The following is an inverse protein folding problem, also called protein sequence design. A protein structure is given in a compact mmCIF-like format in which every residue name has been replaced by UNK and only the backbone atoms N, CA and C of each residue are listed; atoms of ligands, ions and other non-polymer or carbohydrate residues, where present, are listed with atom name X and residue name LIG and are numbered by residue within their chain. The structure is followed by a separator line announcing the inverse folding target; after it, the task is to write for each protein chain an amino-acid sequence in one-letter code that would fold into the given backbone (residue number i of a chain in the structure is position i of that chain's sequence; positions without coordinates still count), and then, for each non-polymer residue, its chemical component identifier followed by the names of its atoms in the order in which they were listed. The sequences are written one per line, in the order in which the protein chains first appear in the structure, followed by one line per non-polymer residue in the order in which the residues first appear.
data_IF_199320476341
#
_entry.id   IF_199320476341
#
_cell.length_a   1.000
_cell.length_b   1.000
_cell.length_c   1.000
_cell.angle_alpha   90.00
_cell.angle_beta   90.00
_cell.angle_gamma   90.00
#
_symmetry.space_group_name_H-M   'P 1'
#
loop_
_entity.id
_entity.type
_entity.pdbx_description
1 polymer ?
#
# COMPACT_ATOMS: atom_id res chain seq x y z
N UNK A 1 -10.31 4.90 -5.59
CA UNK A 1 -11.03 4.22 -5.62
C UNK A 1 -10.33 2.46 -5.57
N UNK A 2 -10.35 2.06 -4.37
CA UNK A 2 -10.10 0.36 -3.69
C UNK A 2 -10.16 -0.76 -4.50
N UNK A 3 -8.71 -0.69 -5.35
CA UNK A 3 -8.74 -2.07 -6.01
C UNK A 3 -8.40 -3.47 -4.95
N UNK A 4 -9.07 -4.32 -5.45
CA UNK A 4 -8.30 -5.77 -4.82
C UNK A 4 -6.85 -5.90 -4.84
N UNK A 5 -6.64 -6.69 -3.89
CA UNK A 5 -5.18 -6.76 -3.15
C UNK A 5 -4.25 -7.96 -4.40
N UNK A 6 -4.82 -8.61 -4.93
CA UNK A 6 -4.44 -9.73 -5.69
C UNK A 6 -4.28 -9.75 -6.87
N UNK A 7 -4.63 -8.11 -7.30
CA UNK A 7 -4.67 -7.53 -9.03
C UNK A 7 -3.11 -7.39 -9.66
N UNK A 8 -2.94 -7.86 -11.11
CA UNK A 8 -2.03 -7.82 -11.66
C UNK A 8 -1.27 -6.14 -11.83
N UNK A 9 -0.61 -5.86 -12.32
CA UNK A 9 -0.05 -5.12 -13.04
C UNK A 9 -0.96 -4.49 -13.95
N UNK A 10 -0.84 -5.54 -14.84
CA UNK A 10 -1.89 -5.59 -16.54
C UNK A 10 -3.62 -5.10 -15.97
N UNK A 11 -3.92 -5.97 -15.15
CA UNK A 11 -4.87 -5.73 -14.96
C UNK A 11 -5.38 -4.21 -14.00
N UNK A 12 -4.82 -3.98 -13.26
CA UNK A 12 -4.63 -2.59 -12.48
C UNK A 12 -4.91 -1.30 -14.11
N UNK A 13 -3.59 -1.92 -14.64
CA UNK A 13 -3.60 -0.93 -15.69
C UNK A 13 -5.09 -0.54 -16.99
N UNK A 14 -5.60 -1.86 -16.95
CA UNK A 14 -6.38 -2.14 -17.66
C UNK A 14 -8.07 -1.95 -17.06
N UNK A 15 -8.25 -1.18 -15.91
CA UNK A 15 -9.07 -0.69 -14.53
C UNK A 15 -9.07 1.06 -15.17
N UNK A 16 -7.65 1.38 -14.54
CA UNK A 16 -7.49 2.65 -14.98
C UNK A 16 -7.12 3.53 -15.85
N UNK A 17 -7.62 2.79 -17.51
CA UNK A 17 -7.97 3.14 -18.41
C UNK A 17 -9.30 3.45 -18.63
N UNK A 18 -10.21 3.00 -17.86
CA UNK A 18 -11.66 2.98 -17.93
C UNK A 18 -12.14 3.58 -16.91
N UNK A 19 -11.56 4.24 -15.59
CA UNK A 19 -11.76 5.46 -14.62
C UNK A 19 -11.00 6.40 -14.96
N UNK A 20 -11.55 7.56 -14.35
CA UNK A 20 -11.12 9.15 -14.32
C UNK A 20 -10.83 8.98 -12.70
N UNK A 21 -11.15 8.34 -11.78
CA UNK A 21 -10.74 8.49 -10.39
C UNK A 21 -9.28 7.84 -9.57
N UNK A 22 -8.78 8.68 -8.92
CA UNK A 22 -7.58 8.16 -8.67
C UNK A 22 -7.49 6.28 -8.05
N UNK A 23 -6.51 5.62 -8.38
CA UNK A 23 -6.97 4.22 -7.56
C UNK A 23 -6.05 4.05 -6.48
N UNK A 24 -6.59 3.41 -5.42
CA UNK A 24 -5.59 2.63 -4.22
C UNK A 24 -5.04 1.54 -4.18
N UNK A 25 -4.12 1.53 -3.99
CA UNK A 25 -3.50 -0.38 -4.00
C UNK A 25 -2.94 -0.58 -2.73
N UNK A 26 -2.50 -1.66 -2.40
CA UNK A 26 -1.60 -2.02 -1.18
C UNK A 26 -1.10 -2.13 -1.78
N UNK A 27 0.22 -1.46 -0.84
CA UNK A 27 1.71 -2.15 -1.53
C UNK A 27 2.04 -3.25 -0.38
N UNK A 28 1.71 -2.84 0.98
CA UNK A 28 2.02 -3.75 1.55
C UNK A 28 0.36 -4.27 2.66
N UNK A 29 -0.11 -5.05 2.99
CA UNK A 29 -1.50 -5.57 3.35
C UNK A 29 -1.27 -6.78 4.54
N UNK A 30 -2.27 -5.94 5.52
CA UNK A 30 -2.26 -7.16 6.78
C UNK A 30 -2.86 -8.40 6.07
N UNK A 31 -2.45 -9.63 7.26
CA UNK A 31 -3.12 -10.92 6.63
C UNK A 31 -4.56 -10.90 6.51
N UNK A 32 -5.44 -10.51 7.24
CA UNK A 32 -6.85 -10.02 6.87
C UNK A 32 -6.96 -9.06 6.21
N UNK A 33 -6.12 -8.69 5.35
CA UNK A 33 -6.31 -8.17 4.05
C UNK A 33 -5.54 -8.65 2.69
N UNK A 34 -5.14 -10.25 2.69
CA UNK A 34 -4.73 -10.99 1.50
C UNK A 34 -3.26 -11.27 1.89
N UNK A 35 -2.42 -10.61 2.99
CA UNK A 35 -1.06 -10.08 3.22
C UNK A 35 -0.25 -10.53 2.21
N UNK A 36 -0.42 -9.38 0.93
CA UNK A 36 0.45 -8.38 0.14
C UNK A 36 1.42 -8.29 0.57
N UNK A 37 2.62 -8.14 -0.28
CA UNK A 37 3.74 -7.67 -0.30
C UNK A 37 4.37 -7.59 -1.40
N UNK A 38 4.64 -6.25 -1.98
CA UNK A 38 4.68 -5.70 -3.69
C UNK A 38 5.73 -4.39 -3.66
N UNK A 39 6.44 -4.20 -2.75
CA UNK A 39 7.32 -3.40 -2.70
C UNK A 39 8.41 -2.78 -4.19
N UNK A 40 8.96 -4.08 -4.76
CA UNK A 40 9.47 -3.89 -5.79
C UNK A 40 8.66 -3.27 -7.30
N UNK A 41 7.30 -3.19 -6.89
CA UNK A 41 6.57 -3.05 -8.11
C UNK A 41 5.93 -1.64 -7.71
N UNK A 42 6.19 -0.84 -6.78
CA UNK A 42 5.81 0.64 -6.53
C UNK A 42 6.14 1.87 -7.56
N UNK A 43 7.00 1.81 -8.09
CA UNK A 43 7.55 2.38 -9.10
C UNK A 43 6.60 1.97 -10.87
N UNK A 44 6.43 0.67 -10.78
CA UNK A 44 5.53 0.13 -11.98
C UNK A 44 4.25 0.69 -11.64
N UNK A 45 3.84 0.44 -10.42
CA UNK A 45 1.84 0.99 -10.22
C UNK A 45 1.82 1.96 -10.17
N UNK A 46 2.92 3.28 -9.96
CA UNK A 46 3.00 4.30 -10.17
C UNK A 46 2.99 4.51 -11.79
N UNK A 47 3.94 4.32 -12.62
CA UNK A 47 3.44 4.14 -14.07
C UNK A 47 2.29 3.81 -14.81
N UNK A 48 1.79 3.16 -14.29
CA UNK A 48 0.50 2.54 -14.92
C UNK A 48 -0.61 2.96 -14.14
N UNK A 49 -0.84 3.40 -13.47
CA UNK A 49 -2.09 3.50 -12.40
C UNK A 49 -1.69 4.95 -12.34
N UNK A 50 -0.94 5.71 -12.44
CA UNK A 50 -1.70 7.01 -11.93
C UNK A 50 -2.62 8.24 -12.30
N UNK A 51 -3.30 9.14 -11.27
CA UNK A 51 -2.82 9.01 -10.32
C UNK A 51 -3.40 8.08 -8.87
N UNK A 52 -2.48 7.41 -8.42
CA UNK A 52 -2.27 6.50 -7.39
C UNK A 52 -1.87 6.64 -5.96
N UNK A 53 -2.90 6.42 -5.32
CA UNK A 53 -2.85 6.12 -3.67
C UNK A 53 -2.04 4.92 -3.32
N UNK A 54 -0.90 4.62 -2.72
CA UNK A 54 -0.23 3.58 -2.52
C UNK A 54 -0.27 3.47 -0.88
N UNK A 55 -1.20 2.48 -0.37
CA UNK A 55 -1.41 1.95 0.38
C UNK A 55 -0.27 0.94 1.42
N UNK A 56 0.30 1.92 2.32
CA UNK A 56 0.98 1.21 3.45
C UNK A 56 0.37 0.18 4.67
N UNK A 57 0.83 -1.00 4.56
CA UNK A 57 0.28 -1.69 6.53
C UNK A 57 1.49 -2.28 6.85
N UNK A 58 1.45 -3.34 7.39
CA UNK A 58 2.38 -4.36 8.18
C UNK A 58 1.95 -5.69 7.67
N UNK A 59 2.51 -6.69 6.95
CA UNK A 59 2.15 -7.99 7.04
C UNK A 59 2.65 -8.84 8.55
N UNK A 60 1.70 -9.89 8.27
CA UNK A 60 1.64 -9.98 9.99
C UNK A 60 1.54 -9.29 11.46
N UNK A 61 1.06 -8.13 10.80
CA UNK A 61 0.40 -7.86 11.91
C UNK A 61 -0.89 -8.25 12.66
N UNK A 62 -0.88 -8.23 14.14
CA UNK A 62 -1.97 -8.25 14.61
C UNK A 62 -3.10 -8.05 14.14
N UNK A 63 -4.48 -8.07 14.05
CA UNK A 63 -5.48 -7.15 13.60
C UNK A 63 -5.48 -6.24 15.09
N UNK A 64 -5.99 -5.10 14.63
CA UNK A 64 -6.41 -3.93 15.28
C UNK A 64 -7.30 -3.40 15.38
N UNK A 65 -8.86 -4.19 15.19
CA UNK A 65 -10.13 -3.74 15.29
C UNK A 65 -10.61 -4.70 15.86
N UNK A 66 -11.26 -4.46 17.19
CA UNK A 66 -11.25 -2.81 17.57
C UNK A 66 -10.33 -2.40 18.36
N UNK A 67 -9.99 -0.56 18.20
CA UNK A 67 -8.65 -0.56 18.84
C UNK A 67 -9.47 0.06 20.34
N UNK A 68 -8.71 0.06 21.36
CA UNK A 68 -8.63 0.55 22.72
C UNK A 68 -7.65 0.60 23.46
N UNK A 69 -7.86 0.71 25.04
CA UNK A 69 -6.74 0.85 25.72
C UNK A 69 -6.26 -0.33 25.73
N UNK A 70 -6.54 -1.75 26.06
CA UNK A 70 -5.90 -3.05 26.08
C UNK A 70 -5.10 -3.84 25.03
N UNK A 71 -4.93 -2.43 23.85
CA UNK A 71 -4.15 -2.51 22.63
C UNK A 71 -3.43 -1.96 22.39
N UNK A 72 -3.90 -0.89 22.75
CA UNK A 72 -3.16 0.75 22.78
C UNK A 72 -1.25 1.19 22.35
N UNK A 73 -1.00 0.26 22.88
CA UNK A 73 0.87 -0.09 22.64
C UNK A 73 1.64 -0.85 21.40
N UNK A 74 0.39 -2.06 21.18
CA UNK A 74 0.28 -2.31 19.74
C UNK A 74 0.41 -1.43 18.57
N UNK A 75 -1.27 -0.60 18.73
CA UNK A 75 -1.38 -0.12 17.90
C UNK A 75 -0.28 1.08 17.66
N UNK A 76 -0.11 1.65 18.17
CA UNK A 76 1.19 2.80 18.33
C UNK A 76 2.38 2.28 17.68
N UNK A 77 3.09 0.75 17.91
CA UNK A 77 4.12 0.43 17.25
C UNK A 77 3.93 -0.05 16.38
N UNK A 78 2.54 -0.71 15.63
CA UNK A 78 2.25 -0.96 13.91
C UNK A 78 2.21 0.27 13.79
N UNK A 79 1.31 1.83 14.07
CA UNK A 79 1.72 3.15 13.24
C UNK A 79 2.67 3.50 12.83
N UNK A 80 4.02 3.59 13.99
CA UNK A 80 5.41 4.16 13.42
C UNK A 80 5.46 2.82 12.50
N UNK A 81 5.33 1.76 12.75
CA UNK A 81 5.96 0.73 11.49
C UNK A 81 5.61 1.13 9.61
N UNK A 82 4.29 1.21 9.97
CA UNK A 82 3.45 1.63 8.46
C UNK A 82 4.53 2.95 7.99
N UNK A 83 4.65 3.98 9.20
CA UNK A 83 5.39 5.27 8.29
C UNK A 83 6.79 4.52 7.91
N UNK A 84 7.39 3.76 8.37
CA UNK A 84 8.51 3.04 8.20
C UNK A 84 8.51 2.38 6.65
N UNK A 85 7.35 1.69 6.48
CA UNK A 85 7.13 0.51 5.31
C UNK A 85 6.74 2.07 4.65
N UNK A 86 6.19 3.05 4.52
CA UNK A 86 5.60 4.47 3.45
C UNK A 86 7.29 5.16 2.57
N UNK A 87 8.08 5.14 3.98
CA UNK A 87 9.55 5.57 4.03
C UNK A 87 10.27 4.72 2.71
N UNK A 88 10.53 3.40 3.10
CA UNK A 88 10.79 2.40 2.11
C UNK A 88 10.46 2.56 0.75
N UNK A 89 9.10 2.65 0.52
CA UNK A 89 8.12 2.58 -0.99
C UNK A 89 8.38 4.30 -1.67
N UNK A 90 8.75 5.05 -0.73
CA UNK A 90 8.66 6.35 -1.05
C UNK A 90 10.63 6.37 -1.45
N UNK A 91 11.44 5.94 -0.86
CA UNK A 91 13.14 5.71 -1.62
C UNK A 91 12.90 4.58 -2.62
N UNK A 92 11.93 3.91 -2.41
CA UNK A 92 12.40 3.36 -4.24
C UNK A 92 11.87 4.10 -5.00
N UNK A 93 10.93 4.98 -4.82
CA UNK A 93 10.37 6.26 -5.91
C UNK A 93 11.65 7.20 -6.30
N UNK A 94 12.11 7.56 -5.28
CA UNK A 94 12.89 8.36 -5.62
C UNK A 94 14.34 7.69 -6.26
N UNK A 95 14.45 6.55 -6.42
CA UNK A 95 15.80 5.76 -6.76
C UNK A 95 15.27 5.48 -8.17
N UNK A 96 13.92 5.72 -8.53
CA UNK A 96 14.01 5.79 -10.26
C UNK A 96 13.60 7.14 -10.48
N UNK A 97 13.89 7.77 -10.08
CA UNK A 97 13.84 9.21 -10.52
C UNK A 97 11.98 9.97 -10.30
N UNK A 98 11.38 9.30 -9.59
CA UNK A 98 10.06 9.83 -9.26
C UNK A 98 10.46 11.06 -7.85
N UNK A 99 10.65 12.13 -8.42
CA UNK A 99 10.50 13.48 -7.26
C UNK A 99 9.44 14.15 -7.27
N UNK A 100 9.13 14.81 -6.38
CA UNK A 100 7.73 15.45 -6.08
C UNK A 100 7.94 16.77 -6.71
#
# INVERSE_FOLDING_TARGET
MNLATDLSLQQIAAIRAQVDVPVDVYVEGPDDFGGVVRHYEVPDLVRVASPIYLKFTVRNSPGLYPAGGHIQAVVEATGRERVRRASIGHAMLTRYGYEK
#
